data_IF_961680082014
#
_entry.id   IF_961680082014
#
_cell.length_a   1.000
_cell.length_b   1.000
_cell.length_c   1.000
_cell.angle_alpha   90.00
_cell.angle_beta   90.00
_cell.angle_gamma   90.00
#
_symmetry.space_group_name_H-M   'P 1'
#
loop_
_entity.id
_entity.type
_entity.pdbx_description
1 polymer ?
#
# COMPACT_ATOMS: atom_id res chain seq x y z
N UNK A 1 -8.77 6.62 19.67
CA UNK A 1 -9.32 6.80 18.46
C UNK A 1 -9.34 5.06 17.92
N UNK A 2 -9.67 4.26 17.17
CA UNK A 2 -9.70 3.14 16.65
C UNK A 2 -8.06 2.19 16.57
N UNK A 3 -7.51 3.52 16.26
CA UNK A 3 -5.88 2.63 16.01
C UNK A 3 -5.25 3.89 16.69
N UNK A 4 -4.00 3.65 17.41
CA UNK A 4 -2.73 4.19 18.03
C UNK A 4 -2.07 5.02 17.18
N UNK A 5 -1.27 4.32 15.82
CA UNK A 5 -0.62 4.55 15.18
C UNK A 5 -1.29 3.97 13.80
N UNK A 6 0.02 4.81 12.37
CA UNK A 6 -0.42 3.98 10.89
C UNK A 6 0.22 2.46 11.30
N UNK A 7 0.68 2.22 11.75
CA UNK A 7 1.25 0.44 11.70
C UNK A 7 0.13 -0.02 12.17
N UNK A 8 -0.73 -0.10 13.61
CA UNK A 8 -1.88 -0.81 14.11
C UNK A 8 -2.78 -0.46 12.87
N UNK A 9 -3.50 0.30 12.33
CA UNK A 9 -3.75 0.66 11.20
C UNK A 9 -4.02 -0.14 9.52
N UNK A 10 -2.62 0.05 9.25
CA UNK A 10 -1.94 -1.32 8.29
C UNK A 10 -1.98 -3.04 8.79
N UNK A 11 -1.92 -3.19 9.98
CA UNK A 11 -1.94 -4.60 10.72
C UNK A 11 -3.63 -4.74 10.56
N UNK A 12 -4.26 -3.72 11.06
CA UNK A 12 -5.91 -3.69 10.71
C UNK A 12 -6.42 -4.33 9.71
N UNK A 13 -5.68 -3.27 8.27
CA UNK A 13 -6.45 -3.48 6.91
C UNK A 13 -5.39 -5.00 6.59
N UNK A 14 -4.56 -5.86 6.94
CA UNK A 14 -4.14 -6.74 6.54
C UNK A 14 -4.92 -7.96 7.25
N UNK A 15 -5.29 -7.54 8.64
CA UNK A 15 -5.82 -9.10 9.54
C UNK A 15 -7.72 -8.75 8.49
N UNK A 16 -8.41 -7.81 7.98
CA UNK A 16 -9.15 -8.07 7.28
C UNK A 16 -9.29 -8.09 5.87
N UNK A 17 -7.89 -8.47 5.13
CA UNK A 17 -7.71 -9.17 3.67
C UNK A 17 -7.70 -7.37 2.79
N UNK A 18 -7.99 -6.10 3.60
CA UNK A 18 -8.27 -5.14 3.05
C UNK A 18 -6.54 -4.43 2.38
N UNK A 19 -5.41 -5.25 2.80
CA UNK A 19 -4.56 -4.56 2.87
C UNK A 19 -3.44 -5.40 1.37
N UNK A 20 -3.33 -5.14 0.26
CA UNK A 20 -2.22 -6.10 -0.68
C UNK A 20 -0.84 -5.38 -0.66
N UNK A 21 0.03 -6.51 0.08
CA UNK A 21 1.31 -6.70 -0.14
C UNK A 21 1.83 -6.71 -1.35
N UNK A 22 2.92 -6.39 -1.76
CA UNK A 22 3.55 -6.64 -3.01
C UNK A 22 5.10 -6.50 -2.79
N UNK A 23 5.44 -7.42 -2.71
CA UNK A 23 7.45 -7.91 -1.89
C UNK A 23 7.86 -8.26 -3.72
N UNK A 24 7.82 -7.76 -4.84
CA UNK A 24 8.45 -7.34 -6.35
C UNK A 24 9.10 -6.20 -6.12
N UNK A 25 10.04 -6.82 -6.29
CA UNK A 25 10.72 -5.62 -6.62
C UNK A 25 10.77 -4.29 -7.81
N UNK A 26 10.29 -3.18 -7.35
CA UNK A 26 9.70 -2.00 -7.79
C UNK A 26 10.16 -0.84 -8.08
N UNK A 27 10.09 0.37 -9.22
CA UNK A 27 11.02 1.26 -9.38
C UNK A 27 10.25 2.16 -8.26
N UNK A 28 10.46 3.17 -7.79
CA UNK A 28 9.91 3.81 -6.95
C UNK A 28 8.60 5.01 -8.42
N UNK A 29 9.70 5.17 -9.47
CA UNK A 29 8.70 5.71 -10.62
C UNK A 29 9.52 4.49 -11.84
N UNK A 30 8.75 4.53 -12.48
CA UNK A 30 7.08 4.89 -12.45
C UNK A 30 6.24 3.74 -11.88
N UNK A 31 6.27 3.01 -11.16
CA UNK A 31 5.80 1.53 -10.99
C UNK A 31 4.61 1.83 -9.73
N UNK A 32 5.54 2.83 -8.83
CA UNK A 32 4.52 3.03 -7.64
C UNK A 32 3.12 4.03 -8.12
N UNK A 33 3.35 4.99 -9.05
CA UNK A 33 2.16 5.95 -9.36
C UNK A 33 1.47 5.74 -10.36
N UNK A 34 1.87 3.90 -11.54
CA UNK A 34 1.34 3.39 -11.93
C UNK A 34 0.28 2.35 -10.87
N UNK A 35 1.04 2.17 -10.26
CA UNK A 35 -0.03 1.22 -9.01
C UNK A 35 -1.16 1.88 -8.62
N UNK A 36 -0.85 3.18 -7.53
CA UNK A 36 -1.78 3.94 -7.20
C UNK A 36 -3.02 4.33 -7.87
N UNK A 37 -2.53 4.55 -9.30
CA UNK A 37 -3.39 4.77 -10.45
C UNK A 37 -4.33 3.80 -10.88
N UNK A 38 -4.04 2.89 -10.73
CA UNK A 38 -4.37 1.32 -11.16
C UNK A 38 -5.66 1.45 -10.07
N UNK A 39 -5.15 0.92 -8.96
CA UNK A 39 -5.80 0.93 -7.67
C UNK A 39 -7.27 2.07 -7.66
N UNK A 40 -6.72 3.56 -8.27
CA UNK A 40 -8.34 4.36 -8.09
C UNK A 40 -8.74 4.07 -9.10
N UNK A 41 -8.84 3.30 -9.89
CA UNK A 41 -9.59 2.81 -10.66
C UNK A 41 -10.28 1.65 -11.02
N UNK A 42 -9.82 0.67 -9.62
CA UNK A 42 -10.73 -0.22 -9.03
C UNK A 42 -12.22 0.63 -8.49
N UNK A 43 -12.13 1.49 -7.66
CA UNK A 43 -13.34 2.33 -7.29
C UNK A 43 -13.53 1.39 -5.64
N UNK A 44 -14.95 2.03 -5.41
CA UNK A 44 -15.26 1.29 -4.11
C UNK A 44 -14.71 -0.36 -3.67
N UNK A 45 -13.96 -0.46 -2.95
CA UNK A 45 -13.14 -1.34 -2.23
C UNK A 45 -12.13 -2.12 -3.13
N UNK A 46 -11.31 -0.86 -3.32
CA UNK A 46 -10.01 -1.03 -3.59
C UNK A 46 -9.05 -1.35 -2.08
N UNK A 47 -8.25 -2.30 -2.72
CA UNK A 47 -7.61 -2.82 -1.14
C UNK A 47 -6.30 -1.04 -1.03
N UNK A 48 -6.20 -1.32 0.19
CA UNK A 48 -4.85 -0.28 0.47
C UNK A 48 -3.35 -1.19 -0.41
N UNK A 49 -2.51 -0.58 -0.83
CA UNK A 49 -1.41 -1.01 -0.91
C UNK A 49 0.24 -0.64 -0.41
N UNK A 50 0.92 -1.98 -0.17
CA UNK A 50 1.95 -1.94 0.74
C UNK A 50 3.00 -2.39 -0.11
N UNK A 51 3.90 -1.93 -0.37
CA UNK A 51 5.33 -1.89 -0.99
C UNK A 51 6.79 -2.25 -0.59
N UNK A 52 7.33 -3.40 -0.09
CA UNK A 52 8.37 -3.49 0.99
C UNK A 52 10.10 -3.50 0.44
N UNK A 53 9.92 -3.51 -1.34
CA UNK A 53 10.78 -3.61 -1.91
C UNK A 53 10.98 -2.99 -3.40
N UNK A 54 11.52 -1.61 -2.62
CA UNK A 54 11.83 -0.31 -3.55
C UNK A 54 13.33 -0.29 -4.15
N UNK A 55 13.19 -0.87 -5.59
CA UNK A 55 14.79 -0.33 -6.02
C UNK A 55 15.32 0.58 -5.84
N UNK A 56 16.84 0.87 -5.28
CA UNK A 56 17.71 1.89 -5.20
C UNK A 56 17.79 1.83 -3.53
N UNK A 57 16.84 1.69 -2.52
CA UNK A 57 16.82 1.30 -1.13
C UNK A 57 16.53 0.71 -0.51
N UNK A 58 17.22 0.22 0.83
CA UNK A 58 17.76 -0.56 1.13
C UNK A 58 16.24 -0.95 2.65
N UNK A 59 15.51 0.00 3.24
CA UNK A 59 14.44 -0.55 3.95
C UNK A 59 13.22 0.28 3.93
N UNK A 60 13.54 1.25 2.70
CA UNK A 60 12.10 1.69 2.59
C UNK A 60 10.72 0.98 2.37
N UNK A 61 9.57 1.20 2.51
CA UNK A 61 8.20 0.73 2.90
C UNK A 61 7.52 2.09 2.22
N UNK A 62 6.51 1.27 1.36
CA UNK A 62 5.71 2.42 0.79
C UNK A 62 3.81 2.51 1.06
N UNK A 63 3.27 3.08 1.64
CA UNK A 63 1.79 2.58 1.94
C UNK A 63 1.15 3.73 0.84
N UNK A 64 -0.20 3.34 0.51
CA UNK A 64 -0.85 3.83 -0.60
C UNK A 64 -2.24 3.36 -0.76
N UNK A 65 -3.01 4.31 -0.86
CA UNK A 65 -4.74 4.18 -1.55
C UNK A 65 -5.62 3.18 0.17
N UNK A 66 -4.28 4.52 1.63
CA UNK A 66 -4.60 3.84 2.81
C UNK A 66 -6.05 4.60 3.44
N UNK A 67 -6.78 5.38 2.54
CA UNK A 67 -8.03 5.91 3.09
C UNK A 67 -9.09 6.22 1.60
N UNK A 68 -8.70 5.83 0.41
CA UNK A 68 -9.33 5.61 -0.93
C UNK A 68 -10.43 4.74 -1.20
N UNK A 69 -10.95 4.07 -0.21
CA UNK A 69 -12.17 3.23 -0.62
C UNK A 69 -13.05 3.43 0.45
#
# INVERSE_FOLDING_TARGET
MAFDDLRSFLQALDDHGQLLKISEEMNAEPDLAAAANATGRIGDGAPALWFDNIRGFTDARVAMNTIGS
#
